data_IF_449292975725
#
_entry.id   IF_449292975725
#
_cell.length_a   1.000
_cell.length_b   1.000
_cell.length_c   1.000
_cell.angle_alpha   90.00
_cell.angle_beta   90.00
_cell.angle_gamma   90.00
#
_symmetry.space_group_name_H-M   'P 1'
#
loop_
_entity.id
_entity.type
_entity.pdbx_description
1 polymer ?
#
# COMPACT_ATOMS: atom_id res chain seq x y z
N UNK A 1 18.63 12.22 3.19
CA UNK A 1 17.85 11.80 2.97
C UNK A 1 17.08 10.98 3.05
N UNK A 2 17.76 9.34 2.97
CA UNK A 2 17.07 8.97 3.39
C UNK A 2 16.95 7.72 4.81
N UNK A 3 17.82 8.18 5.44
CA UNK A 3 17.08 8.25 7.27
C UNK A 3 16.19 9.02 7.45
N UNK A 4 15.79 10.02 6.82
CA UNK A 4 14.43 10.92 7.15
C UNK A 4 13.24 10.26 6.46
N UNK A 5 13.37 9.82 5.15
CA UNK A 5 12.33 9.25 4.53
C UNK A 5 12.27 8.03 5.30
N UNK A 6 12.97 7.41 5.56
CA UNK A 6 12.68 5.67 6.52
C UNK A 6 12.40 6.11 7.76
N UNK A 7 12.50 7.13 8.75
CA UNK A 7 11.71 7.52 10.09
C UNK A 7 10.49 8.13 9.61
N UNK A 8 9.98 8.36 8.72
CA UNK A 8 8.96 9.09 8.28
C UNK A 8 8.16 7.84 8.02
N UNK A 9 8.74 7.43 7.24
CA UNK A 9 7.54 6.06 6.63
C UNK A 9 7.31 5.31 7.29
N UNK A 10 8.06 4.87 8.45
CA UNK A 10 7.99 4.10 9.95
C UNK A 10 6.75 4.39 10.61
N UNK A 11 6.96 6.13 10.84
CA UNK A 11 5.86 6.60 11.54
C UNK A 11 4.66 6.41 10.90
N UNK A 12 4.66 6.78 9.46
CA UNK A 12 3.09 6.49 8.61
C UNK A 12 2.56 5.31 8.95
N UNK A 13 3.36 4.12 8.88
CA UNK A 13 3.10 2.72 8.63
C UNK A 13 2.68 2.21 10.04
N UNK A 14 3.56 3.00 11.01
CA UNK A 14 3.04 3.04 12.56
C UNK A 14 1.29 3.26 13.20
N UNK A 15 0.95 4.81 12.59
CA UNK A 15 0.32 5.07 12.63
C UNK A 15 -1.40 4.45 12.04
N UNK A 16 -1.07 3.88 10.49
CA UNK A 16 -1.78 3.29 9.62
C UNK A 16 -2.23 2.13 10.77
N UNK A 17 -1.47 1.30 11.00
CA UNK A 17 -1.82 -0.02 11.84
C UNK A 17 -2.48 0.75 12.97
N UNK A 18 -1.93 0.90 13.87
CA UNK A 18 -2.96 1.61 15.04
C UNK A 18 -3.83 1.89 14.72
N UNK A 19 -4.14 3.23 14.04
CA UNK A 19 -5.38 3.67 13.68
C UNK A 19 -6.23 1.91 13.24
N UNK A 20 -5.88 1.18 12.34
CA UNK A 20 -6.67 0.11 12.16
C UNK A 20 -6.97 -0.83 12.67
N UNK A 21 -6.02 -1.36 13.98
CA UNK A 21 -6.26 -2.14 14.87
C UNK A 21 -7.33 -1.85 15.93
N UNK A 22 -7.58 -0.02 16.15
CA UNK A 22 -8.06 -0.10 17.32
C UNK A 22 -9.37 0.26 16.99
N UNK A 23 -9.55 0.39 15.29
CA UNK A 23 -11.21 0.14 14.82
C UNK A 23 -11.72 -1.66 14.47
N UNK A 24 -10.64 -2.14 14.01
CA UNK A 24 -10.73 -3.54 14.32
C UNK A 24 -11.07 -4.49 15.35
N UNK A 25 -10.90 -4.19 16.18
CA UNK A 25 -11.13 -4.33 17.29
C UNK A 25 -12.40 -3.63 18.67
N UNK A 26 -12.64 -2.77 17.97
CA UNK A 26 -13.55 -1.73 18.02
C UNK A 26 -13.26 -0.64 19.45
N UNK A 27 -12.12 -0.27 19.31
CA UNK A 27 -12.01 0.64 20.04
C UNK A 27 -12.37 2.31 19.93
N UNK A 28 -12.16 1.78 18.20
CA UNK A 28 -12.20 2.92 17.63
C UNK A 28 -13.43 3.17 16.59
N UNK A 29 -14.11 4.59 16.54
CA UNK A 29 -15.16 4.24 15.71
C UNK A 29 -14.68 4.54 14.33
N UNK A 30 -13.83 5.45 14.17
CA UNK A 30 -13.37 6.52 13.38
C UNK A 30 -12.81 5.29 12.09
N UNK A 31 -13.10 5.46 11.01
CA UNK A 31 -12.66 4.35 10.15
C UNK A 31 -10.94 4.59 9.99
N UNK A 32 -10.57 3.81 9.88
CA UNK A 32 -9.12 3.84 10.00
C UNK A 32 -8.78 4.49 8.04
N UNK A 33 -7.75 5.33 7.70
CA UNK A 33 -7.24 5.55 6.03
C UNK A 33 -7.11 4.38 5.26
N UNK A 34 -6.78 3.43 5.20
CA UNK A 34 -7.22 2.43 4.17
C UNK A 34 -8.92 2.03 4.13
N UNK A 35 -9.23 2.00 5.25
CA UNK A 35 -10.95 1.98 4.68
C UNK A 35 -12.02 3.06 4.01
N UNK A 36 -11.22 4.35 4.41
CA UNK A 36 -11.75 5.36 3.71
C UNK A 36 -11.20 5.59 2.41
N UNK A 37 -10.18 5.23 2.11
CA UNK A 37 -9.51 5.22 0.82
C UNK A 37 -10.14 3.82 0.04
N UNK A 38 -10.56 2.81 0.72
CA UNK A 38 -11.21 1.76 0.00
C UNK A 38 -13.16 2.04 -0.62
N UNK A 39 -13.22 2.83 0.74
CA UNK A 39 -14.61 3.56 0.47
C UNK A 39 -14.98 4.03 -0.77
N UNK A 40 -13.97 5.36 -0.63
CA UNK A 40 -13.76 6.01 -2.28
C UNK A 40 -13.36 5.61 -3.05
N UNK A 41 -12.78 4.69 -3.28
CA UNK A 41 -12.66 3.64 -4.78
C UNK A 41 -13.87 2.96 -4.64
N UNK A 42 -14.44 2.14 -4.01
CA UNK A 42 -15.62 2.00 -4.51
C UNK A 42 -16.70 2.77 -4.85
N UNK A 43 -16.68 4.07 -4.25
CA UNK A 43 -18.29 4.96 -4.61
C UNK A 43 -18.06 5.45 -5.48
N UNK A 44 -16.31 5.13 -6.64
CA UNK A 44 -16.38 5.88 -7.83
C UNK A 44 -16.42 4.83 -9.21
N UNK A 45 -17.32 4.01 -8.96
CA UNK A 45 -17.52 2.85 -9.44
C UNK A 45 -18.95 2.27 -9.08
N UNK A 46 -20.51 2.13 -9.80
CA UNK A 46 -21.37 1.71 -9.86
C UNK A 46 -21.58 0.54 -9.91
N UNK A 47 -20.56 0.08 -10.34
CA UNK A 47 -20.62 -1.68 -10.55
C UNK A 47 -19.75 -2.67 -9.20
N UNK A 48 -18.85 -1.59 -8.27
CA UNK A 48 -18.28 -2.43 -7.68
C UNK A 48 -18.77 -2.61 -6.24
N UNK A 49 -18.56 -3.94 -5.69
CA UNK A 49 -19.14 -4.28 -4.66
C UNK A 49 -18.13 -4.10 -3.25
N UNK A 50 -18.96 -3.22 -1.93
CA UNK A 50 -18.40 -3.22 -0.92
C UNK A 50 -18.61 -4.21 0.30
N UNK A 51 -17.17 -4.22 0.79
CA UNK A 51 -16.74 -5.34 2.02
C UNK A 51 -15.77 -5.86 2.08
N UNK A 52 -15.44 -5.69 3.28
CA UNK A 52 -14.01 -6.76 3.63
C UNK A 52 -14.19 -8.21 4.16
N UNK A 53 -13.38 -8.78 3.10
CA UNK A 53 -13.19 -10.82 3.33
C UNK A 53 -12.79 -10.97 4.16
N UNK A 54 -11.60 -10.34 5.08
CA UNK A 54 -10.54 -10.70 6.19
C UNK A 54 -9.80 -9.44 6.34
N UNK A 55 -10.25 -8.81 6.85
CA UNK A 55 -9.85 -7.82 7.63
C UNK A 55 -7.89 -8.36 8.62
N UNK A 56 -7.64 -9.49 8.84
CA UNK A 56 -6.37 -9.71 9.46
C UNK A 56 -5.41 -9.30 8.45
N UNK A 57 -5.95 -9.93 7.14
CA UNK A 57 -5.20 -9.85 6.01
C UNK A 57 -4.89 -8.46 6.12
N UNK A 58 -5.43 -7.40 5.98
CA UNK A 58 -5.09 -5.60 6.00
C UNK A 58 -4.01 -5.36 7.22
N UNK A 59 -4.21 -5.92 8.15
CA UNK A 59 -3.30 -5.41 9.47
C UNK A 59 -1.71 -6.35 9.44
N UNK A 60 -1.93 -7.61 8.56
CA UNK A 60 -0.92 -8.52 8.31
C UNK A 60 0.02 -7.69 7.19
N UNK A 61 -0.44 -6.93 5.79
CA UNK A 61 0.40 -6.55 4.99
C UNK A 61 0.96 -5.17 5.36
N UNK A 62 0.36 -4.13 6.89
CA UNK A 62 0.76 -2.86 7.23
C UNK A 62 1.97 -3.67 8.20
N UNK A 63 1.70 -4.62 9.30
CA UNK A 63 2.96 -5.38 9.50
C UNK A 63 4.17 -5.92 9.34
N UNK A 64 4.03 -6.36 8.04
CA UNK A 64 5.77 -7.10 7.13
C UNK A 64 5.85 -5.77 6.69
N UNK A 65 5.25 -4.67 6.32
CA UNK A 65 5.76 -3.88 5.77
C UNK A 65 6.75 -2.78 6.43
N UNK A 66 6.66 -2.95 8.14
CA UNK A 66 7.33 -2.47 9.11
C UNK A 66 8.34 -3.29 9.22
N UNK A 67 8.19 -4.18 9.51
CA UNK A 67 9.05 -5.32 9.58
C UNK A 67 9.91 -5.41 8.75
N UNK A 68 9.91 -5.73 7.52
CA UNK A 68 10.69 -5.10 6.01
C UNK A 68 11.24 -4.10 6.10
N UNK A 69 10.72 -2.76 6.20
CA UNK A 69 11.26 -1.22 6.97
C UNK A 69 13.04 -1.86 8.02
N UNK A 70 12.07 -2.04 8.96
CA UNK A 70 13.76 -2.04 9.95
C UNK A 70 14.41 -3.34 9.69
N UNK A 71 14.26 -4.36 9.13
CA UNK A 71 14.83 -5.36 8.54
C UNK A 71 16.25 -5.02 7.75
N UNK A 72 15.60 -3.90 6.22
CA UNK A 72 16.29 -3.70 5.37
C UNK A 72 16.69 -2.32 5.19
N UNK A 73 16.18 -1.75 6.14
CA UNK A 73 15.99 0.44 5.58
C UNK A 73 16.02 0.54 4.03
N UNK A 74 15.18 -0.23 3.62
CA UNK A 74 14.54 0.10 1.99
C UNK A 74 13.03 0.53 2.35
N UNK A 75 13.05 2.20 1.79
CA UNK A 75 11.64 2.36 1.97
C UNK A 75 10.93 1.83 0.93
N UNK A 76 11.80 1.88 -0.58
CA UNK A 76 10.78 1.44 -1.76
C UNK A 76 10.61 -0.25 -1.86
N UNK A 77 11.16 -0.84 -1.32
CA UNK A 77 10.83 -2.15 -0.54
C UNK A 77 9.67 -2.59 0.35
N UNK A 78 10.36 -1.92 1.55
CA UNK A 78 8.81 -1.77 2.41
C UNK A 78 7.30 -1.25 1.51
N UNK A 79 7.76 0.34 0.98
CA UNK A 79 6.12 0.17 0.26
C UNK A 79 5.96 -0.78 -0.93
N UNK A 80 6.87 -1.75 -1.30
CA UNK A 80 6.21 -3.00 -2.31
C UNK A 80 5.74 -4.15 -1.78
N UNK A 81 6.35 -4.37 -0.52
CA UNK A 81 5.71 -5.14 0.42
C UNK A 81 4.33 -4.85 1.22
N UNK A 82 4.13 -3.58 1.31
CA UNK A 82 2.84 -3.48 1.42
C UNK A 82 1.63 -3.64 0.91
N UNK A 83 2.21 -3.04 -0.61
CA UNK A 83 1.22 -3.17 -1.72
C UNK A 83 1.13 -4.51 -2.18
N UNK A 84 2.28 -5.12 -1.95
CA UNK A 84 2.00 -6.75 -2.75
C UNK A 84 1.19 -7.57 -2.09
N UNK A 85 1.17 -7.54 -0.83
CA UNK A 85 0.62 -7.84 0.17
C UNK A 85 -1.39 -7.92 0.42
N UNK A 86 -1.27 -6.38 0.09
CA UNK A 86 -2.75 -6.24 0.06
C UNK A 86 -3.05 -6.51 -1.45
N UNK A 87 -2.63 -6.74 -2.22
CA UNK A 87 -3.25 -6.99 -3.54
C UNK A 87 -3.65 -8.79 -3.32
N UNK A 88 -1.94 -9.82 -3.27
CA UNK A 88 -2.66 -11.02 -3.34
C UNK A 88 -3.31 -11.48 -1.91
N UNK A 89 -3.58 -11.00 -1.19
CA UNK A 89 -4.33 -11.25 -0.07
C UNK A 89 -5.82 -11.29 -0.15
N UNK A 90 -5.63 -9.78 -0.95
CA UNK A 90 -7.37 -10.05 -1.44
C UNK A 90 -8.67 -9.66 -0.12
N UNK A 91 -8.23 -8.88 0.96
CA UNK A 91 -8.85 -8.20 2.09
C UNK A 91 -10.08 -7.59 1.86
N UNK A 92 -10.63 -7.24 0.60
CA UNK A 92 -11.84 -6.34 0.39
C UNK A 92 -12.59 -7.57 -0.48
N UNK A 93 -13.67 -7.39 -1.03
CA UNK A 93 -14.69 -7.77 -2.10
C UNK A 93 -14.16 -7.33 -3.26
N UNK A 94 -14.30 -6.38 -3.74
CA UNK A 94 -13.92 -5.59 -4.76
C UNK A 94 -12.83 -4.43 -4.17
N UNK A 95 -11.77 -3.99 -5.49
CA UNK A 95 -11.30 -2.45 -5.20
C UNK A 95 -9.82 -3.06 -4.71
N UNK A 96 -9.32 -3.80 -4.56
CA UNK A 96 -8.39 -4.37 -3.24
C UNK A 96 -6.81 -3.76 -4.51
N UNK A 97 -6.74 -3.74 -6.15
CA UNK A 97 -5.93 -2.93 -6.55
C UNK A 97 -5.53 -1.71 -6.70
N UNK A 98 -6.92 -1.07 -6.75
CA UNK A 98 -7.00 0.34 -6.68
C UNK A 98 -7.16 0.95 -5.10
N UNK A 99 -7.23 0.17 -4.26
CA UNK A 99 -7.17 0.78 -2.72
C UNK A 99 -5.50 0.77 -2.56
N UNK A 100 -5.39 -0.46 -2.72
CA UNK A 100 -3.53 -0.26 -2.74
C UNK A 100 -2.88 0.75 -3.32
N UNK A 101 -3.46 0.85 -4.49
CA UNK A 101 -2.21 2.13 -5.50
C UNK A 101 -2.74 3.41 -4.46
N UNK A 102 -4.01 3.82 -4.14
CA UNK A 102 -4.85 4.78 -3.45
C UNK A 102 -3.81 5.20 -2.46
N UNK A 103 -3.53 4.29 -1.24
CA UNK A 103 -2.85 4.04 0.08
C UNK A 103 -1.10 4.39 -0.50
N UNK A 104 -0.49 3.72 -1.15
CA UNK A 104 0.95 4.24 -2.22
C UNK A 104 0.76 5.34 -1.93
N UNK A 105 -0.16 6.20 -3.54
CA UNK A 105 -0.28 7.57 -3.48
C UNK A 105 0.01 8.44 -2.23
N UNK A 106 -0.75 7.72 -1.29
CA UNK A 106 -1.24 8.86 -0.13
C UNK A 106 0.05 8.65 0.26
N UNK A 107 0.80 7.87 0.81
CA UNK A 107 1.93 7.89 1.54
C UNK A 107 3.43 8.06 0.74
N UNK A 108 3.35 8.04 -0.76
CA UNK A 108 4.21 9.09 -1.21
C UNK A 108 4.16 10.34 -0.89
N UNK A 109 3.02 10.70 -0.95
CA UNK A 109 2.36 12.30 -0.92
C UNK A 109 3.03 12.96 0.88
N UNK A 110 2.60 12.17 1.56
CA UNK A 110 3.20 12.71 2.79
C UNK A 110 4.69 12.29 2.94
N UNK A 111 5.18 11.52 2.65
CA UNK A 111 6.65 11.17 3.05
C UNK A 111 7.74 11.82 2.12
N UNK A 112 6.93 12.19 0.57
CA UNK A 112 7.61 13.36 0.10
C UNK A 112 7.05 14.71 0.12
N UNK A 113 6.61 15.25 0.87
CA UNK A 113 6.17 16.38 1.65
C UNK A 113 5.48 17.14 0.47
N UNK A 114 4.28 16.83 -0.73
CA UNK A 114 4.01 16.58 -1.70
C UNK A 114 4.45 17.10 -2.66
N UNK A 115 6.06 17.03 -2.39
CA UNK A 115 6.91 17.60 -4.02
C UNK A 115 7.20 16.59 -5.01
N UNK A 116 6.28 15.51 -4.88
CA UNK A 116 6.75 14.38 -5.53
C UNK A 116 5.50 15.11 -6.77
N UNK A 117 6.30 14.50 -7.98
CA UNK A 117 5.13 14.34 -9.43
C UNK A 117 5.57 13.11 -9.97
N UNK A 118 4.65 12.62 -9.77
CA UNK A 118 4.51 10.69 -10.75
C UNK A 118 4.52 11.43 -12.34
N UNK A 119 5.85 11.00 -12.77
CA UNK A 119 5.42 10.85 -14.71
C UNK A 119 4.25 10.04 -14.98
N UNK A 120 3.46 10.25 -15.94
CA UNK A 120 2.30 9.66 -16.46
C UNK A 120 3.16 7.95 -16.81
N UNK A 121 4.14 8.11 -17.35
CA UNK A 121 4.73 6.66 -17.95
C UNK A 121 5.60 5.60 -16.75
N UNK A 122 5.73 6.25 -15.62
CA UNK A 122 5.88 5.41 -14.22
C UNK A 122 4.76 5.10 -13.81
N UNK A 123 3.37 6.13 -13.72
CA UNK A 123 2.55 5.71 -12.84
C UNK A 123 1.60 4.77 -14.01
N UNK A 124 1.61 4.21 -15.11
CA UNK A 124 1.43 3.65 -16.29
C UNK A 124 2.24 1.62 -16.44
N UNK A 125 3.00 2.19 -15.75
CA UNK A 125 4.12 1.19 -15.67
C UNK A 125 4.04 0.56 -13.90
N UNK A 126 3.44 1.40 -13.33
CA UNK A 126 3.06 0.96 -12.03
C UNK A 126 1.68 -0.01 -12.39
N UNK A 127 1.18 0.76 -12.55
CA UNK A 127 -0.80 0.23 -12.95
C UNK A 127 -0.40 -0.91 -13.50
N UNK A 128 0.19 -1.14 -14.75
CA UNK A 128 0.58 -2.60 -15.17
C UNK A 128 1.31 -3.64 -14.48
N UNK A 129 2.13 -3.13 -13.50
CA UNK A 129 2.63 -3.91 -12.63
C UNK A 129 2.32 -4.26 -11.99
N UNK A 130 1.04 -3.73 -10.94
CA UNK A 130 0.16 -4.26 -10.29
C UNK A 130 -0.99 -5.27 -10.79
N UNK A 131 -1.59 -4.75 -12.04
CA UNK A 131 -2.35 -5.59 -12.80
C UNK A 131 -1.97 -7.40 -12.96
N UNK A 132 -0.50 -7.02 -13.51
CA UNK A 132 0.28 -8.22 -13.80
C UNK A 132 0.27 -9.01 -12.27
N UNK A 133 0.70 -8.06 -11.11
CA UNK A 133 0.83 -9.49 -9.96
C UNK A 133 -0.31 -9.98 -9.36
N UNK A 134 -1.56 -9.33 -9.80
CA UNK A 134 -2.72 -9.33 -9.39
C UNK A 134 -3.24 -11.20 -9.75
N UNK A 135 -3.04 -10.83 -11.20
CA UNK A 135 -3.64 -12.01 -12.08
C UNK A 135 -2.30 -13.16 -12.39
N UNK A 136 -1.03 -13.02 -11.67
CA UNK A 136 -0.56 -14.20 -11.39
C UNK A 136 0.38 -13.37 -10.76
N UNK A 137 0.07 -13.93 -9.42
CA UNK A 137 0.82 -14.01 -8.24
C UNK A 137 1.78 -15.07 -8.28
N UNK A 138 2.74 -14.51 -8.38
CA UNK A 138 4.13 -15.24 -9.19
C UNK A 138 4.24 -15.99 -8.27
N UNK A 139 5.16 -17.36 -8.87
CA UNK A 139 5.06 -18.71 -7.92
C UNK A 139 6.44 -18.37 -6.29
N UNK A 140 7.06 -16.98 -6.85
CA UNK A 140 8.00 -16.55 -6.17
C UNK A 140 7.42 -15.15 -6.00
N UNK A 141 7.43 -14.78 -4.30
CA UNK A 141 6.73 -13.40 -3.72
C UNK A 141 7.49 -12.23 -4.09
N UNK A 142 9.08 -12.61 -4.07
CA UNK A 142 10.21 -11.63 -4.06
C UNK A 142 10.41 -11.39 -5.48
N UNK A 143 10.00 -11.92 -6.41
CA UNK A 143 10.30 -11.38 -8.33
C UNK A 143 9.39 -10.47 -8.04
N UNK A 144 7.94 -10.67 -7.72
CA UNK A 144 6.79 -9.35 -7.56
C UNK A 144 7.28 -8.11 -6.95
N UNK A 145 7.37 -8.68 -5.86
CA UNK A 145 8.29 -7.31 -4.73
C UNK A 145 8.73 -6.09 -5.27
N UNK A 146 10.31 -7.05 -5.71
CA UNK A 146 11.15 -6.43 -6.62
C UNK A 146 10.82 -5.41 -7.68
N UNK A 147 10.08 -6.39 -8.69
CA UNK A 147 9.07 -5.44 -9.54
C UNK A 147 8.71 -3.84 -9.18
N UNK A 148 7.73 -3.88 -7.96
CA UNK A 148 6.89 -2.92 -7.79
C UNK A 148 7.95 -2.02 -7.13
N UNK A 149 9.05 -2.48 -6.55
CA UNK A 149 10.17 -1.71 -5.75
C UNK A 149 11.08 -0.68 -7.18
N UNK A 150 11.09 -1.78 -7.54
CA UNK A 150 12.16 -0.81 -8.80
C UNK A 150 11.20 0.41 -9.49
N UNK A 151 9.87 0.39 -9.43
CA UNK A 151 9.26 1.02 -9.81
C UNK A 151 9.04 2.61 -8.79
N UNK A 152 8.80 2.00 -7.51
CA UNK A 152 8.84 3.24 -6.23
C UNK A 152 9.89 3.38 -6.38
N UNK A 153 11.40 2.71 -6.33
CA UNK A 153 12.73 3.41 -6.21
C UNK A 153 12.35 4.92 -7.58
N UNK A 154 12.44 4.58 -8.46
CA UNK A 154 12.11 5.45 -9.44
C UNK A 154 11.35 6.55 -9.42
N UNK A 155 10.33 6.53 -8.91
CA UNK A 155 9.33 7.45 -8.46
C UNK A 155 9.71 8.58 -7.20
N UNK A 156 10.80 7.91 -6.17
CA UNK A 156 11.03 8.73 -4.95
C UNK A 156 12.60 9.68 -5.38
N UNK A 157 13.04 9.16 -6.35
CA UNK A 157 14.08 9.85 -7.21
C UNK A 157 14.26 10.57 -7.36
N UNK A 158 13.43 11.02 -8.67
CA UNK A 158 12.97 11.97 -9.50
C UNK A 158 12.38 12.70 -8.03
#
# INVERSE_FOLDING_TARGET
MSILLEETLLKILRLILREFEAWNIGESKEKPLIIKIHDKVIASNAESEQGIINSDNIGIAIYSAIEDLNQYHDVSRSLAVLIYHLIVSHPFVDGNKRTALGLLLHILHEVCNDIITIPPALMELLLKTLAEVADYSPEEDEYAINKIREIIMQIIRD
#
